data_IF_763662429086
#
_entry.id   IF_763662429086
#
_cell.length_a   1.000
_cell.length_b   1.000
_cell.length_c   1.000
_cell.angle_alpha   90.00
_cell.angle_beta   90.00
_cell.angle_gamma   90.00
#
_symmetry.space_group_name_H-M   'P 1'
#
loop_
_entity.id
_entity.type
_entity.pdbx_description
1 polymer ?
#
# COMPACT_ATOMS: atom_id res chain seq x y z
N UNK A 1 4.38 -1.18 -17.92
CA UNK A 1 4.36 -1.88 -16.61
C UNK A 1 5.05 -2.76 -15.73
N UNK A 2 6.06 -2.79 -14.75
CA UNK A 2 6.95 -3.20 -14.32
C UNK A 2 6.42 -3.42 -13.17
N UNK A 3 7.35 -4.15 -12.00
CA UNK A 3 7.09 -4.61 -10.63
C UNK A 3 8.59 -4.51 -9.61
N UNK A 4 8.51 -3.30 -8.86
CA UNK A 4 9.28 -3.27 -7.85
C UNK A 4 9.22 -3.90 -6.50
N UNK A 5 10.08 -4.79 -6.34
CA UNK A 5 10.01 -5.49 -5.12
C UNK A 5 10.98 -4.88 -4.46
N UNK A 6 10.83 -4.18 -2.64
CA UNK A 6 11.54 -4.00 -1.92
C UNK A 6 11.52 -5.05 -0.98
N UNK A 7 12.68 -5.13 -0.49
CA UNK A 7 13.18 -5.78 0.07
C UNK A 7 13.79 -4.99 2.16
N UNK A 8 13.14 -5.42 2.71
CA UNK A 8 13.56 -4.64 4.00
C UNK A 8 14.23 -5.31 4.67
N UNK A 9 15.79 -5.29 4.41
CA UNK A 9 17.06 -6.13 4.95
C UNK A 9 16.61 -7.48 5.14
N UNK A 10 15.86 -8.49 4.61
CA UNK A 10 15.92 -9.77 4.66
C UNK A 10 17.00 -9.94 4.55
N UNK A 11 17.15 -11.30 5.78
CA UNK A 11 18.38 -12.47 6.04
C UNK A 11 18.65 -13.32 5.30
N UNK A 12 17.34 -13.89 5.09
CA UNK A 12 16.92 -15.24 4.22
C UNK A 12 17.35 -15.24 3.02
N UNK A 13 16.69 -16.27 2.49
CA UNK A 13 16.87 -16.49 0.50
C UNK A 13 16.15 -15.18 -0.37
N UNK A 14 15.48 -14.27 0.56
CA UNK A 14 14.17 -12.92 -0.07
C UNK A 14 15.12 -12.35 -1.21
N UNK A 15 16.64 -11.72 -1.07
CA UNK A 15 16.89 -10.88 -2.14
C UNK A 15 17.83 -11.87 -3.30
N UNK A 16 18.25 -13.05 -3.26
CA UNK A 16 18.52 -14.13 -4.05
C UNK A 16 17.72 -14.42 -4.70
N UNK A 17 16.47 -14.37 -4.47
CA UNK A 17 15.28 -14.70 -5.51
C UNK A 17 15.08 -13.75 -6.17
N UNK A 18 14.84 -12.26 -5.50
CA UNK A 18 14.28 -11.35 -6.52
C UNK A 18 15.79 -11.10 -8.08
N UNK A 19 16.81 -10.94 -7.11
CA UNK A 19 17.88 -10.78 -8.06
C UNK A 19 17.56 -12.38 -9.41
N UNK A 20 17.40 -13.57 -8.87
CA UNK A 20 16.64 -14.42 -10.16
C UNK A 20 15.82 -14.47 -11.10
N UNK A 21 14.70 -13.37 -10.18
CA UNK A 21 13.33 -13.09 -11.21
C UNK A 21 13.78 -11.87 -12.01
N UNK A 22 14.82 -10.90 -11.49
CA UNK A 22 15.03 -9.48 -12.38
C UNK A 22 15.90 -10.28 -14.10
N UNK A 23 16.31 -11.13 -13.76
CA UNK A 23 17.55 -11.87 -14.84
C UNK A 23 16.90 -12.28 -15.54
N UNK A 24 15.76 -13.22 -15.39
CA UNK A 24 14.45 -13.96 -16.00
C UNK A 24 13.81 -12.89 -17.01
N UNK A 25 13.47 -11.66 -16.06
CA UNK A 25 12.17 -11.06 -16.44
C UNK A 25 13.00 -9.23 -16.39
N UNK A 26 12.96 -8.97 -17.26
CA UNK A 26 13.26 -7.27 -17.17
C UNK A 26 12.42 -6.11 -16.47
N UNK A 27 10.89 -6.60 -16.95
CA UNK A 27 9.57 -6.09 -15.91
C UNK A 27 10.29 -5.81 -14.25
N UNK A 28 10.86 -7.04 -13.79
CA UNK A 28 10.63 -7.08 -12.11
C UNK A 28 12.16 -6.25 -11.63
N UNK A 29 12.17 -5.40 -11.25
CA UNK A 29 13.75 -4.54 -10.20
C UNK A 29 13.69 -4.99 -9.14
N UNK A 30 13.92 -5.45 -8.06
CA UNK A 30 14.17 -4.89 -6.68
C UNK A 30 15.17 -3.89 -6.04
N UNK A 31 14.43 -3.67 -5.15
CA UNK A 31 15.37 -2.37 -3.47
C UNK A 31 15.52 -3.23 -2.45
N UNK A 32 16.88 -2.90 -1.93
CA UNK A 32 17.17 -3.80 -1.08
C UNK A 32 17.80 -2.72 -0.03
N UNK A 33 17.47 -3.03 1.34
CA UNK A 33 18.13 -2.26 2.69
C UNK A 33 18.87 -2.44 3.21
N UNK A 34 20.06 -1.92 3.44
CA UNK A 34 21.07 -2.80 4.63
C UNK A 34 20.69 -3.49 5.50
N UNK A 35 19.67 -2.92 6.05
CA UNK A 35 18.84 -3.65 7.65
C UNK A 35 17.73 -3.51 7.62
N UNK A 36 16.30 -3.91 8.41
CA UNK A 36 15.22 -3.61 8.47
C UNK A 36 15.21 -1.92 8.89
N UNK A 37 14.49 -1.22 8.70
CA UNK A 37 13.73 0.24 8.88
C UNK A 37 12.47 0.53 8.60
N UNK A 38 11.32 -0.75 8.37
CA UNK A 38 10.41 -1.12 8.69
C UNK A 38 9.30 -0.66 7.51
N UNK A 39 8.30 -1.55 7.30
CA UNK A 39 7.16 -1.68 6.22
C UNK A 39 6.80 -0.20 5.96
N UNK A 40 6.86 1.00 6.82
CA UNK A 40 6.97 2.40 5.80
C UNK A 40 8.06 3.00 5.52
N UNK A 41 8.94 3.23 5.85
CA UNK A 41 10.27 3.32 5.21
C UNK A 41 10.33 2.38 3.61
N UNK A 42 9.67 1.43 3.77
CA UNK A 42 9.71 0.46 2.25
C UNK A 42 9.06 0.46 1.39
N UNK A 43 7.83 0.90 1.79
CA UNK A 43 6.98 1.29 0.48
C UNK A 43 7.18 3.30 0.62
N UNK A 44 7.67 3.91 1.36
CA UNK A 44 8.04 5.26 0.64
C UNK A 44 8.86 5.25 0.08
N UNK A 45 10.33 4.34 -0.04
CA UNK A 45 11.16 3.90 -0.78
C UNK A 45 10.94 3.40 -2.25
N UNK A 46 10.12 2.54 -2.19
CA UNK A 46 9.18 1.58 -3.09
C UNK A 46 8.30 3.41 -4.04
N UNK A 47 7.80 3.78 -3.78
CA UNK A 47 6.66 5.38 -4.29
C UNK A 47 8.07 5.91 -4.98
N UNK A 48 9.07 6.41 -4.02
CA UNK A 48 9.98 7.49 -4.56
C UNK A 48 10.79 7.51 -5.58
N UNK A 49 11.39 6.00 -5.76
CA UNK A 49 11.44 4.96 -7.17
C UNK A 49 11.20 4.63 -8.22
N UNK A 50 9.49 4.35 -7.75
CA UNK A 50 8.78 4.26 -9.03
C UNK A 50 8.46 5.52 -9.62
N UNK A 51 8.16 6.82 -9.26
CA UNK A 51 7.44 8.14 -9.24
C UNK A 51 7.60 8.50 -10.33
N UNK A 52 9.13 8.11 -11.27
CA UNK A 52 9.70 8.82 -12.21
C UNK A 52 9.41 8.06 -13.37
N UNK A 53 8.89 7.01 -13.83
CA UNK A 53 9.07 5.92 -14.64
C UNK A 53 7.25 5.47 -14.54
N UNK A 54 6.31 5.66 -14.15
CA UNK A 54 5.09 6.06 -13.69
C UNK A 54 4.12 6.38 -14.03
N UNK A 55 2.34 6.30 -14.37
CA UNK A 55 1.62 7.52 -14.36
C UNK A 55 0.88 6.76 -12.97
N UNK A 56 0.92 5.60 -12.68
CA UNK A 56 0.29 4.85 -10.92
C UNK A 56 1.22 4.02 -10.93
N UNK A 57 0.93 4.32 -9.25
CA UNK A 57 1.92 2.97 -8.68
C UNK A 57 0.76 2.36 -7.33
N UNK A 58 0.52 0.93 -7.53
CA UNK A 58 -0.04 0.30 -6.76
C UNK A 58 0.54 -0.39 -5.79
N UNK A 59 0.59 -0.25 -4.80
CA UNK A 59 1.08 -0.62 -3.26
C UNK A 59 0.89 -2.09 -3.00
N UNK A 60 1.20 -3.47 -2.64
CA UNK A 60 0.87 -4.11 -1.86
C UNK A 60 1.93 -5.18 -1.48
N UNK A 61 0.94 -6.01 -0.47
CA UNK A 61 2.16 -6.47 0.60
C UNK A 61 2.56 -7.83 0.16
N UNK A 62 3.42 -8.43 0.05
CA UNK A 62 4.09 -9.97 -0.34
C UNK A 62 3.70 -10.90 0.52
N UNK A 63 2.61 -10.69 1.44
CA UNK A 63 2.21 -11.82 2.23
C UNK A 63 1.02 -12.47 1.54
N UNK A 64 0.47 -12.71 0.57
CA UNK A 64 -0.30 -13.06 -0.52
C UNK A 64 -2.04 -12.88 -0.21
N UNK A 65 -2.07 -12.03 1.06
CA UNK A 65 -3.08 -11.60 1.68
C UNK A 65 -4.79 -10.78 1.07
N UNK A 66 -3.77 -9.79 0.19
CA UNK A 66 -4.03 -8.69 -0.54
C UNK A 66 -4.58 -9.53 -1.96
N UNK A 67 -5.70 -9.07 -3.10
CA UNK A 67 -5.98 -9.65 -4.11
C UNK A 67 -5.70 -8.89 -5.16
N UNK A 68 -4.39 -9.11 -6.01
CA UNK A 68 -4.66 -8.69 -7.05
C UNK A 68 -4.62 -8.80 -8.39
N UNK A 69 -5.77 -9.65 -8.73
CA UNK A 69 -6.77 -9.47 -9.51
C UNK A 69 -7.52 -8.20 -9.47
N UNK A 70 -7.85 -7.64 -8.34
CA UNK A 70 -8.57 -6.35 -7.79
C UNK A 70 -7.54 -5.12 -8.77
N UNK A 71 -6.44 -5.49 -9.41
CA UNK A 71 -5.85 -4.23 -9.78
C UNK A 71 -6.64 -3.78 -11.13
N UNK A 72 -7.39 -4.67 -11.69
CA UNK A 72 -7.76 -4.34 -13.27
C UNK A 72 -8.45 -2.93 -12.52
N UNK A 73 -9.54 -3.59 -11.70
CA UNK A 73 -10.59 -2.75 -11.12
C UNK A 73 -10.35 -0.98 -10.96
N UNK A 74 -8.93 -0.88 -10.08
CA UNK A 74 -8.12 -0.22 -9.49
C UNK A 74 -7.82 0.75 -10.44
N UNK A 75 -7.46 0.40 -12.22
CA UNK A 75 -7.01 1.04 -12.91
C UNK A 75 -8.21 1.49 -13.54
N UNK A 76 -9.65 1.09 -13.51
CA UNK A 76 -10.61 1.53 -14.12
C UNK A 76 -11.11 2.37 -13.35
N UNK A 77 -11.00 2.90 -11.93
CA UNK A 77 -11.50 3.73 -11.02
C UNK A 77 -10.57 5.18 -11.57
N UNK A 78 -8.92 4.62 -11.57
CA UNK A 78 -8.18 5.72 -12.19
C UNK A 78 -8.69 6.22 -13.12
N UNK A 79 -9.37 5.34 -13.72
CA UNK A 79 -9.42 6.12 -15.50
C UNK A 79 -10.61 6.56 -15.97
N UNK A 80 -11.40 6.38 -14.21
CA UNK A 80 -12.81 7.55 -14.32
C UNK A 80 -12.44 8.65 -13.71
N UNK A 81 -11.30 8.84 -13.26
CA UNK A 81 -10.59 10.23 -12.71
C UNK A 81 -9.94 10.09 -11.02
N UNK A 82 -9.87 9.17 -10.32
CA UNK A 82 -10.01 8.93 -9.05
C UNK A 82 -8.15 8.95 -8.97
N UNK A 83 -7.84 9.91 -8.10
CA UNK A 83 -6.30 9.58 -8.29
C UNK A 83 -5.83 8.92 -7.08
N UNK A 84 -6.77 8.34 -6.43
CA UNK A 84 -6.20 7.44 -5.17
C UNK A 84 -7.24 6.28 -5.06
N UNK A 85 -6.99 4.63 -5.00
CA UNK A 85 -7.55 3.81 -5.27
C UNK A 85 -7.57 3.17 -3.83
N UNK A 86 -8.39 2.64 -3.18
CA UNK A 86 -7.92 2.04 -2.17
C UNK A 86 -8.83 0.45 -2.22
N UNK A 87 -8.01 -0.56 -1.83
CA UNK A 87 -8.35 -2.07 -1.13
C UNK A 87 -9.11 -1.41 -0.22
N UNK A 88 -10.40 -2.15 0.05
CA UNK A 88 -10.90 -2.25 0.98
C UNK A 88 -11.48 -3.22 1.54
N UNK A 89 -11.27 -4.23 2.70
CA UNK A 89 -11.35 -5.41 3.12
C UNK A 89 -12.82 -5.70 3.69
N UNK A 90 -13.58 -6.70 2.83
CA UNK A 90 -15.30 -6.99 2.83
C UNK A 90 -15.67 -7.70 3.85
N UNK A 91 -14.79 -8.69 4.26
CA UNK A 91 -14.80 -9.78 5.67
C UNK A 91 -14.61 -8.95 7.11
N UNK A 92 -15.63 -8.51 7.51
CA UNK A 92 -15.70 -7.92 8.74
C UNK A 92 -17.06 -9.11 9.30
N UNK A 93 -17.32 -10.15 8.88
CA UNK A 93 -18.03 -11.02 9.47
C UNK A 93 -17.36 -11.83 10.45
N UNK A 94 -16.36 -12.06 10.74
CA UNK A 94 -15.59 -12.88 11.82
C UNK A 94 -15.53 -12.14 13.08
N UNK A 95 -14.93 -10.48 12.75
CA UNK A 95 -14.79 -10.24 14.09
C UNK A 95 -15.88 -9.83 15.23
N UNK A 96 -15.14 -10.08 16.54
CA UNK A 96 -16.12 -10.38 17.78
C UNK A 96 -16.32 -8.71 18.01
N UNK A 97 -17.38 -8.60 18.67
CA UNK A 97 -18.43 -7.43 18.86
C UNK A 97 -16.99 -6.49 19.69
N UNK A 98 -16.33 -7.33 20.75
CA UNK A 98 -15.07 -6.10 21.15
C UNK A 98 -14.39 -5.36 20.41
N UNK A 99 -13.56 -5.95 19.18
CA UNK A 99 -12.69 -5.58 18.27
C UNK A 99 -13.38 -4.53 17.08
N UNK A 100 -14.99 -4.74 17.35
CA UNK A 100 -15.50 -3.69 16.25
C UNK A 100 -15.42 -2.58 17.18
N UNK A 101 -16.30 -2.17 18.38
CA UNK A 101 -16.49 -1.03 19.37
C UNK A 101 -15.04 -0.67 19.78
N UNK A 102 -13.74 -1.04 19.69
CA UNK A 102 -12.51 -0.93 20.14
C UNK A 102 -11.67 0.32 18.40
N UNK A 103 -12.22 -0.64 17.64
CA UNK A 103 -12.12 0.06 16.45
C UNK A 103 -12.69 1.25 16.42
N UNK A 104 -13.85 1.07 16.42
CA UNK A 104 -14.62 2.60 16.18
C UNK A 104 -14.47 3.66 16.81
N UNK A 105 -14.37 3.38 18.44
CA UNK A 105 -13.45 4.33 19.78
C UNK A 105 -11.79 5.10 19.18
N UNK A 106 -11.09 4.15 18.11
CA UNK A 106 -9.76 4.19 17.78
C UNK A 106 -10.09 5.29 16.80
N UNK A 107 -11.03 5.30 15.65
CA UNK A 107 -11.35 5.84 14.55
C UNK A 107 -11.90 7.32 14.62
N UNK A 108 -12.59 7.40 16.04
CA UNK A 108 -13.25 8.11 16.45
C UNK A 108 -12.54 9.41 17.01
N UNK A 109 -11.86 8.58 17.65
CA UNK A 109 -10.60 10.07 18.32
C UNK A 109 -9.55 10.00 17.63
N UNK A 110 -9.27 9.68 16.49
CA UNK A 110 -8.59 10.02 15.18
C UNK A 110 -9.10 10.71 14.72
N UNK A 111 -10.52 11.00 14.11
CA UNK A 111 -10.90 12.14 13.59
C UNK A 111 -11.41 13.07 14.35
N UNK A 112 -11.59 13.35 15.76
CA UNK A 112 -11.37 13.91 16.48
C UNK A 112 -10.05 14.91 16.92
N UNK A 113 -9.18 14.38 16.47
CA UNK A 113 -7.66 14.18 16.24
C UNK A 113 -7.16 15.39 15.16
N UNK A 114 -8.58 15.03 14.09
CA UNK A 114 -7.90 15.76 12.62
C UNK A 114 -7.82 15.38 11.44
N UNK A 115 -7.27 13.54 12.24
CA UNK A 115 -6.69 12.12 11.02
C UNK A 115 -7.61 11.64 10.50
N UNK A 116 -8.27 11.67 9.35
CA UNK A 116 -9.59 11.24 8.48
C UNK A 116 -8.50 9.76 7.75
N UNK A 117 -9.12 8.97 8.51
CA UNK A 117 -8.49 7.31 8.13
C UNK A 117 -9.21 6.45 7.25
N UNK A 118 -9.23 5.96 6.59
CA UNK A 118 -10.21 4.99 5.51
C UNK A 118 -10.38 4.10 6.34
N UNK A 119 -11.22 2.95 7.18
CA UNK A 119 -11.80 2.23 7.67
C UNK A 119 -11.35 1.12 6.71
N UNK A 120 -10.68 0.04 7.32
CA UNK A 120 -10.44 -1.30 6.61
C UNK A 120 -9.57 -1.11 5.28
N UNK A 121 -8.68 -0.17 5.29
CA UNK A 121 -8.03 -0.06 4.02
C UNK A 121 -6.68 -0.50 4.19
N UNK A 122 -6.00 -1.22 3.50
CA UNK A 122 -5.01 -2.34 3.40
C UNK A 122 -3.94 -1.44 3.10
N UNK A 123 -2.47 -1.43 2.95
CA UNK A 123 -1.65 -0.89 2.10
C UNK A 123 -1.67 -1.10 0.65
N UNK A 124 -2.37 -1.84 0.13
CA UNK A 124 -3.17 -2.15 -0.83
C UNK A 124 -3.90 -0.83 -1.48
N UNK A 125 -2.89 -0.39 -2.40
CA UNK A 125 -3.96 0.80 -3.05
C UNK A 125 -2.97 1.36 -4.30
N UNK A 126 -3.70 1.54 -4.80
CA UNK A 126 -3.55 2.55 -6.51
C UNK A 126 -3.48 4.09 -5.87
N UNK A 127 -2.27 4.90 -6.25
CA UNK A 127 -1.49 6.26 -6.29
C UNK A 127 -1.20 6.58 -7.94
N UNK A 128 -1.74 7.51 -8.15
CA UNK A 128 -1.47 8.29 -9.61
C UNK A 128 0.04 8.88 -9.06
N UNK A 129 0.69 9.13 -10.00
CA UNK A 129 2.16 10.08 -10.31
C UNK A 129 1.82 11.35 -9.40
N UNK A 130 0.57 11.85 -9.86
CA UNK A 130 0.71 13.51 -8.83
C UNK A 130 0.23 13.44 -7.47
N UNK A 131 -0.34 12.26 -7.12
CA UNK A 131 -0.93 12.03 -5.58
C UNK A 131 0.37 11.73 -4.93
N UNK A 132 1.36 10.85 -5.03
CA UNK A 132 2.89 10.37 -5.01
C UNK A 132 3.95 11.62 -4.77
N UNK A 133 3.75 12.18 -5.94
CA UNK A 133 4.22 13.94 -5.76
C UNK A 133 4.10 14.70 -4.60
N UNK A 134 2.92 14.57 -4.63
CA UNK A 134 2.53 15.39 -3.38
C UNK A 134 2.72 14.75 -2.08
N UNK A 135 2.57 13.21 -2.06
CA UNK A 135 2.78 12.26 -0.60
C UNK A 135 4.51 12.73 -0.45
N UNK A 136 5.40 13.23 -1.53
CA UNK A 136 6.76 13.19 -1.34
C UNK A 136 6.86 14.50 -0.56
N UNK A 137 6.34 15.46 -1.16
CA UNK A 137 6.34 17.14 -0.42
C UNK A 137 6.82 16.71 1.50
N UNK A 138 5.88 15.48 1.87
CA UNK A 138 6.12 15.70 3.43
C UNK A 138 7.71 15.14 4.19
N UNK A 139 8.57 15.99 4.35
CA UNK A 139 9.62 15.43 4.48
C UNK A 139 10.20 14.61 5.90
N UNK A 140 9.02 14.42 7.25
CA UNK A 140 9.11 14.19 8.35
C UNK A 140 9.40 12.42 8.48
N UNK A 141 10.11 11.99 9.28
CA UNK A 141 10.42 11.15 9.76
C UNK A 141 9.65 10.14 10.43
N UNK A 142 9.35 8.92 9.62
CA UNK A 142 7.99 7.98 10.38
C UNK A 142 6.70 8.38 10.07
N UNK A 143 6.60 8.81 8.52
CA UNK A 143 4.98 8.95 8.20
C UNK A 143 4.08 7.98 8.26
N UNK A 144 3.41 8.40 9.04
CA UNK A 144 1.87 7.49 9.24
C UNK A 144 1.19 7.56 7.69
N UNK A 145 1.66 7.06 6.41
CA UNK A 145 1.01 7.17 5.74
C UNK A 145 -0.57 6.97 5.40
N UNK A 146 -1.19 5.54 5.86
CA UNK A 146 -2.31 5.29 6.24
C UNK A 146 -3.48 6.58 6.78
N UNK A 147 -2.75 7.64 7.41
CA UNK A 147 -3.36 8.85 7.66
C UNK A 147 -3.31 9.93 6.82
N UNK A 148 -1.61 10.10 6.61
CA UNK A 148 -1.62 11.19 5.22
C UNK A 148 -2.09 10.82 4.21
N UNK A 149 -1.92 9.85 3.66
CA UNK A 149 -2.49 9.99 2.22
C UNK A 149 -3.89 9.83 1.70
N UNK A 150 -5.08 10.08 3.01
CA UNK A 150 -6.65 10.41 2.93
C UNK A 150 -6.30 12.21 2.63
N UNK A 151 -5.50 12.56 3.57
CA UNK A 151 -5.01 14.13 4.21
C UNK A 151 -4.73 15.19 2.85
N UNK A 152 -4.32 13.96 1.79
CA UNK A 152 -3.77 14.89 0.68
C UNK A 152 -4.81 15.38 -0.41
N UNK A 153 -6.02 15.11 0.00
CA UNK A 153 -7.64 16.16 -0.79
C UNK A 153 -7.62 15.73 -1.89
N UNK A 154 -7.43 14.47 -2.68
CA UNK A 154 -7.53 14.23 -4.48
C UNK A 154 -8.48 13.00 -3.79
N UNK A 155 -9.30 13.16 -5.20
CA UNK A 155 -10.43 11.99 -5.53
C UNK A 155 -10.10 10.68 -5.47
N UNK A 156 -11.05 10.53 -4.30
CA UNK A 156 -10.73 8.64 -4.35
C UNK A 156 -11.70 7.98 -4.69
N UNK A 157 -11.16 6.63 -4.71
CA UNK A 157 -11.87 5.65 -5.38
C UNK A 157 -11.75 4.47 -4.54
N UNK A 158 -12.94 2.98 -4.10
CA UNK A 158 -12.55 2.02 -3.26
C UNK A 158 -12.80 0.81 -4.35
N UNK A 159 -11.88 -0.05 -3.52
CA UNK A 159 -12.05 -1.64 -4.43
C UNK A 159 -12.18 -2.80 -3.60
N UNK A 160 -13.64 -3.44 -3.38
CA UNK A 160 -13.72 -4.23 -2.38
C UNK A 160 -13.27 -5.52 -2.61
N UNK A 161 -12.20 -6.61 -2.10
CA UNK A 161 -11.90 -7.71 -2.16
C UNK A 161 -11.44 -8.25 -0.64
N UNK A 162 -12.08 -10.07 -0.93
CA UNK A 162 -11.46 -10.75 0.18
C UNK A 162 -10.09 -11.13 0.63
N UNK A 163 -10.29 -10.51 2.00
CA UNK A 163 -8.58 -10.95 2.53
C UNK A 163 -8.36 -12.82 2.26
N UNK A 164 -7.58 -13.23 1.71
CA UNK A 164 -6.99 -15.10 1.48
C UNK A 164 -6.55 -15.23 3.17
N UNK A 165 -6.19 -16.47 3.98
CA UNK A 165 -5.58 -16.68 5.12
C UNK A 165 -4.05 -16.60 4.43
N UNK A 166 -3.28 -15.93 5.52
CA UNK A 166 -1.80 -15.87 5.79
C UNK A 166 -1.19 -17.06 5.32
N UNK A 167 -0.16 -17.19 3.84
CA UNK A 167 0.24 -18.23 3.91
C UNK A 167 1.59 -18.60 4.26
N UNK A 168 2.43 -17.63 4.55
CA UNK A 168 3.74 -17.57 5.17
C UNK A 168 3.74 -16.75 6.37
N UNK A 169 4.38 -16.71 7.06
CA UNK A 169 5.14 -15.78 8.18
C UNK A 169 4.82 -16.09 9.57
#
# INVERSE_FOLDING_TARGET
SGILIVDDGSVDQTWPIIERLHQKQSAISGLRFSRNFGHQAALLAGLTTAVWDADVMITIDADLQDDPEKIPAMIEQYQAGCEIVYGVRSDRQTDSWFKRNTAELFYSLMHKMGVTMIPDSADFRLLSNRAVHALLKYSERGLFLRGLVPQLGFQTGRVEYRRTPRLAG
#
